data_IF_918098890327
#
_entry.id   IF_918098890327
#
_cell.length_a   1.000
_cell.length_b   1.000
_cell.length_c   1.000
_cell.angle_alpha   90.00
_cell.angle_beta   90.00
_cell.angle_gamma   90.00
#
_symmetry.space_group_name_H-M   'P 1'
#
loop_
_entity.id
_entity.type
_entity.pdbx_description
1 polymer ?
#
# COMPACT_ATOMS: atom_id res chain seq x y z
N UNK A 1 -12.02 -42.63 36.29
CA UNK A 1 -11.38 -44.00 36.78
C UNK A 1 -10.04 -44.17 35.47
N UNK A 2 -9.24 -45.28 35.65
CA UNK A 2 -8.18 -45.74 34.72
C UNK A 2 -7.76 -46.81 34.78
N UNK A 3 -6.82 -47.57 34.02
CA UNK A 3 -6.02 -48.30 34.29
C UNK A 3 -5.03 -48.34 35.89
N UNK A 4 -4.48 -49.51 35.97
CA UNK A 4 -3.76 -49.86 37.31
C UNK A 4 -2.32 -49.28 36.65
N UNK A 5 -1.47 -49.01 37.55
CA UNK A 5 0.06 -48.36 37.31
C UNK A 5 0.53 -50.11 36.62
N UNK A 6 1.15 -49.90 35.23
CA UNK A 6 1.96 -50.82 35.20
C UNK A 6 0.89 -51.88 33.75
N UNK A 7 -0.46 -51.48 34.03
CA UNK A 7 -1.37 -51.97 33.51
C UNK A 7 -2.22 -50.95 32.41
N UNK A 8 -1.58 -49.63 31.94
CA UNK A 8 -1.79 -49.11 31.20
C UNK A 8 -1.29 -49.36 29.76
N UNK A 9 -2.52 -48.83 28.43
CA UNK A 9 -2.06 -48.80 26.92
C UNK A 9 -0.65 -47.83 26.69
N UNK A 10 -0.98 -47.07 27.65
CA UNK A 10 -0.11 -45.94 27.24
C UNK A 10 0.82 -45.71 28.76
N UNK A 11 1.96 -45.87 28.92
CA UNK A 11 2.71 -45.82 29.33
C UNK A 11 3.07 -44.57 30.55
N UNK A 12 2.63 -43.38 30.19
CA UNK A 12 2.67 -42.49 30.80
C UNK A 12 1.51 -41.58 30.87
N UNK A 13 0.32 -42.41 30.48
CA UNK A 13 -1.12 -42.46 30.76
C UNK A 13 -1.41 -41.59 32.22
N UNK A 14 -0.90 -42.31 33.88
CA UNK A 14 -1.34 -41.59 34.78
C UNK A 14 -0.59 -40.49 35.33
N UNK A 15 0.48 -40.57 35.20
CA UNK A 15 1.71 -39.57 35.70
C UNK A 15 1.10 -38.11 34.59
N UNK A 16 0.62 -38.43 33.48
CA UNK A 16 0.22 -36.79 32.67
C UNK A 16 -1.36 -36.51 33.31
N UNK A 17 -2.16 -37.66 33.60
CA UNK A 17 -2.83 -37.37 34.01
C UNK A 17 -3.35 -36.80 35.22
N UNK A 18 -2.14 -36.73 36.46
CA UNK A 18 -1.94 -36.23 37.56
C UNK A 18 -1.20 -35.39 37.05
N UNK A 19 -0.93 -35.05 36.32
CA UNK A 19 0.31 -33.39 36.43
C UNK A 19 -0.98 -32.41 36.08
N UNK A 20 -1.84 -33.20 34.72
CA UNK A 20 -2.77 -31.74 34.51
C UNK A 20 -3.81 -31.70 35.66
N UNK A 21 -4.54 -32.59 36.54
CA UNK A 21 -5.09 -31.90 37.79
C UNK A 21 -4.64 -31.36 38.35
N UNK A 22 -3.21 -31.83 38.80
CA UNK A 22 -2.04 -30.86 39.71
C UNK A 22 -1.41 -29.38 39.49
N UNK A 23 -1.78 -29.16 37.86
CA UNK A 23 -1.80 -28.33 37.52
C UNK A 23 -0.30 -28.05 36.64
N UNK A 24 0.74 -28.97 36.69
CA UNK A 24 1.94 -28.98 36.42
C UNK A 24 2.22 -29.43 34.63
N UNK A 25 1.45 -29.64 34.12
CA UNK A 25 1.25 -30.14 32.60
C UNK A 25 -0.14 -29.73 31.97
N UNK A 26 0.19 -28.78 30.75
CA UNK A 26 -0.79 -28.84 29.85
C UNK A 26 -1.74 -30.25 28.63
N UNK A 27 -2.84 -29.88 28.61
CA UNK A 27 -3.85 -28.80 29.43
C UNK A 27 -4.12 -28.81 30.83
N UNK A 28 -4.07 -27.99 31.69
CA UNK A 28 -4.49 -28.43 32.87
C UNK A 28 -5.59 -28.35 33.33
N UNK A 29 -5.96 -29.03 34.30
CA UNK A 29 -7.51 -28.34 34.68
C UNK A 29 -7.60 -27.18 35.12
N UNK A 30 -8.71 -26.18 34.97
CA UNK A 30 -9.23 -25.12 34.81
C UNK A 30 -9.02 -24.39 36.00
N UNK A 31 -8.56 -23.57 36.64
CA UNK A 31 -8.88 -22.85 37.94
C UNK A 31 -10.33 -22.93 38.59
N UNK A 32 -11.32 -22.78 37.77
CA UNK A 32 -12.66 -22.23 37.97
C UNK A 32 -13.21 -24.13 38.48
N UNK A 33 -12.52 -25.29 38.38
CA UNK A 33 -13.06 -26.51 38.81
C UNK A 33 -12.38 -26.43 40.17
N UNK A 34 -13.24 -27.17 41.14
CA UNK A 34 -13.03 -27.42 42.52
C UNK A 34 -11.95 -28.53 42.65
N UNK A 35 -11.06 -28.67 43.01
CA UNK A 35 -10.16 -29.70 43.27
C UNK A 35 -11.03 -30.81 44.01
N UNK A 36 -10.90 -30.47 44.53
CA UNK A 36 -12.26 -31.46 45.85
C UNK A 36 -13.35 -32.24 45.32
N UNK A 37 -13.86 -31.43 44.09
CA UNK A 37 -15.00 -31.99 43.52
C UNK A 37 -14.42 -33.08 42.76
N UNK A 38 -12.95 -33.09 42.25
CA UNK A 38 -12.34 -34.32 41.45
C UNK A 38 -11.90 -35.55 42.22
N UNK A 39 -12.20 -36.56 42.00
CA UNK A 39 -11.63 -37.80 42.37
C UNK A 39 -10.78 -38.70 41.51
N UNK A 40 -9.77 -38.99 41.11
CA UNK A 40 -9.26 -40.47 40.66
C UNK A 40 -9.10 -41.66 41.31
N UNK A 41 -9.11 -42.55 40.38
CA UNK A 41 -8.66 -44.11 40.56
C UNK A 41 -8.20 -44.43 40.03
N UNK A 42 -7.53 -45.87 40.17
CA UNK A 42 -6.50 -46.09 39.18
C UNK A 42 -6.69 -47.95 39.39
N UNK A 43 -7.71 -48.39 39.12
CA UNK A 43 -8.32 -49.47 39.06
C UNK A 43 -7.48 -51.23 38.40
N UNK A 44 -7.65 -50.88 37.45
CA UNK A 44 -7.30 -51.87 36.35
C UNK A 44 -8.22 -52.81 35.90
N UNK A 45 -8.21 -53.81 35.43
CA UNK A 45 -9.49 -55.19 34.94
C UNK A 45 -9.78 -55.59 36.72
N UNK A 46 -8.90 -55.91 37.29
CA UNK A 46 -9.20 -56.80 38.81
C UNK A 46 -9.43 -55.62 40.35
N UNK A 47 -9.66 -54.54 40.20
CA UNK A 47 -9.92 -53.67 41.23
C UNK A 47 -11.33 -53.15 41.59
N UNK A 48 -12.15 -53.63 41.16
CA UNK A 48 -13.42 -53.07 41.12
C UNK A 48 -14.27 -53.17 42.42
N UNK A 49 -14.06 -54.22 43.27
CA UNK A 49 -13.96 -53.60 44.81
C UNK A 49 -13.46 -52.40 45.36
N UNK A 50 -12.41 -52.32 45.30
CA UNK A 50 -11.52 -51.40 45.64
C UNK A 50 -12.24 -49.42 45.05
N UNK A 51 -12.49 -49.38 43.54
CA UNK A 51 -13.41 -48.61 42.91
C UNK A 51 -14.75 -48.61 43.32
N UNK A 52 -15.30 -49.68 44.10
CA UNK A 52 -16.51 -49.02 44.51
C UNK A 52 -16.55 -48.25 45.64
N UNK A 53 -15.86 -49.15 46.88
CA UNK A 53 -15.52 -48.26 48.59
C UNK A 53 -14.93 -46.89 48.01
N UNK A 54 -13.84 -46.45 47.09
CA UNK A 54 -13.90 -45.31 46.34
C UNK A 54 -14.65 -44.18 46.36
N UNK A 55 -15.78 -44.81 45.10
CA UNK A 55 -16.79 -44.45 45.01
C UNK A 55 -17.63 -43.53 45.69
N UNK A 56 -18.07 -44.69 46.67
CA UNK A 56 -18.71 -44.55 47.82
C UNK A 56 -18.36 -43.46 49.04
N UNK A 57 -17.36 -43.86 49.01
CA UNK A 57 -16.89 -42.40 49.70
C UNK A 57 -16.65 -41.41 49.11
N UNK A 58 -16.46 -41.57 47.84
CA UNK A 58 -16.34 -39.71 47.09
C UNK A 58 -17.56 -39.62 47.21
N UNK A 59 -18.74 -40.32 47.13
CA UNK A 59 -20.26 -39.72 47.19
C UNK A 59 -20.61 -39.14 48.17
N UNK A 60 -20.43 -39.14 49.53
CA UNK A 60 -20.39 -38.98 50.63
C UNK A 60 -19.17 -37.68 51.00
N UNK A 61 -18.42 -37.70 50.36
CA UNK A 61 -17.53 -35.99 49.69
C UNK A 61 -18.10 -35.20 49.75
N UNK A 62 -18.72 -35.79 48.26
CA UNK A 62 -19.66 -34.66 47.49
C UNK A 62 -20.88 -34.25 48.29
N UNK A 63 -21.75 -35.09 49.33
CA UNK A 63 -22.81 -34.36 49.73
C UNK A 63 -22.68 -33.19 50.78
N UNK A 64 -21.31 -33.35 51.52
CA UNK A 64 -20.94 -32.58 51.90
C UNK A 64 -20.06 -31.09 51.92
N UNK A 65 -19.82 -31.07 50.26
CA UNK A 65 -19.46 -29.82 49.74
C UNK A 65 -20.36 -28.51 49.31
N UNK A 66 -19.54 -27.26 49.75
CA UNK A 66 -20.43 -26.52 48.96
C UNK A 66 -20.40 -26.30 47.32
N UNK A 67 -21.25 -26.02 46.55
CA UNK A 67 -21.40 -25.46 45.39
C UNK A 67 -21.00 -24.71 45.22
N UNK A 68 -20.37 -24.19 44.42
CA UNK A 68 -19.18 -22.62 44.21
C UNK A 68 -20.98 -21.83 43.55
N UNK A 69 -21.13 -20.74 43.97
CA UNK A 69 -21.81 -19.99 43.09
C UNK A 69 -21.77 -19.74 42.26
N UNK A 70 -22.93 -19.96 41.70
CA UNK A 70 -23.00 -19.60 39.81
C UNK A 70 -22.40 -18.12 39.73
N UNK A 71 -21.61 -18.03 38.41
CA UNK A 71 -21.23 -16.56 38.18
C UNK A 71 -22.50 -15.48 37.32
N UNK A 72 -22.61 -14.86 38.39
CA UNK A 72 -24.16 -13.92 37.85
C UNK A 72 -23.31 -12.82 35.98
N UNK A 73 -24.29 -13.21 35.57
CA UNK A 73 -23.42 -12.35 33.95
C UNK A 73 -23.30 -10.78 34.24
N UNK A 74 -22.80 -10.26 33.50
CA UNK A 74 -22.41 -8.73 33.30
C UNK A 74 -23.62 -8.15 33.67
N UNK A 75 -23.57 -7.21 34.33
CA UNK A 75 -24.33 -5.89 34.98
C UNK A 75 -24.99 -5.07 34.32
N UNK A 76 -25.86 -4.57 34.18
CA UNK A 76 -26.24 -3.62 33.29
C UNK A 76 -25.75 -2.90 33.19
N UNK A 77 -25.15 -2.13 34.06
CA UNK A 77 -24.28 -1.27 33.96
C UNK A 77 -22.98 -0.86 32.88
N UNK A 78 -22.19 -2.45 33.00
CA UNK A 78 -21.41 -2.72 32.12
C UNK A 78 -21.87 -2.92 30.37
N UNK A 79 -23.23 -3.50 30.40
CA UNK A 79 -23.75 -3.33 28.83
C UNK A 79 -24.20 -1.79 28.52
N UNK A 80 -24.64 -0.88 29.64
CA UNK A 80 -24.67 0.36 29.20
C UNK A 80 -23.47 1.11 28.84
N UNK A 81 -22.10 0.37 29.02
CA UNK A 81 -20.79 0.97 28.82
C UNK A 81 -20.07 0.37 27.70
N UNK A 82 -20.47 -0.90 27.68
CA UNK A 82 -20.16 -1.41 26.15
C UNK A 82 -20.71 -0.66 24.90
N UNK A 83 -22.07 -0.31 25.25
CA UNK A 83 -23.20 0.05 24.43
C UNK A 83 -22.90 1.65 23.90
N UNK A 84 -22.71 2.19 24.74
CA UNK A 84 -22.06 3.87 24.62
C UNK A 84 -20.63 3.74 23.76
N UNK A 85 -19.24 3.16 24.59
CA UNK A 85 -18.34 2.65 23.77
C UNK A 85 -18.37 2.48 22.42
N UNK A 86 -19.19 1.14 22.18
CA UNK A 86 -19.42 1.15 20.85
C UNK A 86 -20.10 1.62 19.30
N UNK A 87 -20.86 2.54 20.47
CA UNK A 87 -21.73 4.00 20.06
C UNK A 87 -20.81 4.84 19.41
N UNK A 88 -19.86 5.08 20.10
CA UNK A 88 -19.39 6.26 20.16
C UNK A 88 -18.28 5.79 18.87
N UNK A 89 -17.69 4.64 18.88
CA UNK A 89 -17.03 4.42 18.43
C UNK A 89 -17.25 3.69 16.69
N UNK A 90 -18.46 3.58 16.60
CA UNK A 90 -19.06 3.18 15.42
C UNK A 90 -19.54 4.59 14.73
N UNK A 91 -19.96 5.79 15.27
CA UNK A 91 -20.25 7.35 15.38
C UNK A 91 -19.21 7.71 14.52
N UNK A 92 -17.90 7.65 15.22
CA UNK A 92 -16.76 8.15 14.48
C UNK A 92 -15.82 7.48 13.76
N UNK A 93 -16.36 6.29 13.24
CA UNK A 93 -16.27 5.34 12.42
C UNK A 93 -16.62 5.77 11.38
N UNK A 94 -18.05 6.13 11.45
CA UNK A 94 -19.29 6.72 10.03
C UNK A 94 -19.15 7.75 9.78
N UNK A 95 -18.95 8.61 10.76
CA UNK A 95 -18.02 10.57 10.57
C UNK A 95 -16.76 10.57 9.61
N UNK A 96 -15.48 9.81 9.77
CA UNK A 96 -14.26 9.60 9.05
C UNK A 96 -14.53 8.54 8.16
N UNK A 97 -15.53 7.86 7.92
CA UNK A 97 -15.40 7.28 6.65
C UNK A 97 -16.55 8.01 4.98
N UNK A 98 -17.09 9.02 5.59
CA UNK A 98 -17.69 9.59 5.06
C UNK A 98 -17.39 11.25 4.59
N UNK A 99 -16.30 11.73 6.15
CA UNK A 99 -16.35 13.20 6.22
C UNK A 99 -15.05 13.30 6.73
N UNK A 100 -14.27 14.59 6.46
CA UNK A 100 -14.75 15.31 5.35
C UNK A 100 -14.26 14.91 3.81
N UNK A 101 -14.95 14.78 2.72
CA UNK A 101 -14.98 14.08 1.34
C UNK A 101 -13.31 14.86 0.89
N UNK A 102 -12.42 13.67 0.82
CA UNK A 102 -11.26 14.13 -0.09
C UNK A 102 -11.90 14.90 -1.72
N UNK A 103 -11.22 16.41 -1.44
CA UNK A 103 -11.45 17.13 -2.90
C UNK A 103 -9.88 17.47 -3.38
N UNK A 104 -10.32 16.51 -5.13
CA UNK A 104 -8.81 16.54 -5.32
C UNK A 104 -8.53 17.85 -6.39
N UNK A 105 -9.33 18.53 -6.66
CA UNK A 105 -9.66 19.65 -7.24
C UNK A 105 -10.83 20.30 -6.66
N UNK A 106 -10.45 21.37 -6.16
CA UNK A 106 -11.61 22.79 -5.53
C UNK A 106 -12.63 23.03 -6.33
N UNK A 107 -13.83 23.21 -6.19
CA UNK A 107 -14.82 23.17 -6.87
C UNK A 107 -14.94 24.78 -8.03
N UNK A 108 -14.37 25.26 -7.82
CA UNK A 108 -14.55 26.66 -8.75
C UNK A 108 -13.15 26.32 -9.85
N UNK A 109 -12.25 25.84 -9.67
CA UNK A 109 -10.70 25.27 -10.29
C UNK A 109 -10.86 24.34 -11.33
N UNK A 110 -10.34 24.35 -12.69
CA UNK A 110 -9.87 23.38 -13.68
C UNK A 110 -8.30 23.32 -13.49
N UNK A 111 -8.17 22.18 -14.38
CA UNK A 111 -6.73 21.73 -14.08
C UNK A 111 -6.13 21.28 -15.84
N UNK A 112 -5.14 22.10 -15.63
CA UNK A 112 -4.39 22.55 -17.33
C UNK A 112 -3.35 21.61 -16.99
N UNK A 113 -2.91 20.07 -17.67
CA UNK A 113 -1.76 19.54 -17.82
C UNK A 113 -0.88 19.73 -18.74
N UNK A 114 0.38 19.65 -18.79
CA UNK A 114 1.18 19.59 -20.21
C UNK A 114 2.10 18.46 -20.06
N UNK A 115 1.76 17.67 -20.83
CA UNK A 115 1.93 16.29 -21.02
C UNK A 115 2.46 15.58 -22.82
N UNK A 116 3.89 15.82 -22.89
CA UNK A 116 4.51 15.42 -24.21
C UNK A 116 5.90 14.84 -23.66
N UNK A 117 6.71 14.16 -24.70
CA UNK A 117 7.97 13.55 -25.10
C UNK A 117 8.33 13.53 -26.31
N UNK A 118 9.06 14.40 -26.55
CA UNK A 118 9.95 15.08 -27.62
C UNK A 118 11.49 14.80 -27.21
N UNK A 119 12.03 14.52 -29.03
CA UNK A 119 13.14 14.27 -29.11
C UNK A 119 14.10 15.70 -29.27
N UNK A 120 14.73 16.54 -28.84
CA UNK A 120 14.99 17.45 -29.57
C UNK A 120 16.60 17.14 -30.53
N UNK A 121 16.90 18.08 -30.94
CA UNK A 121 18.14 17.84 -31.84
C UNK A 121 19.18 17.92 -31.41
N UNK A 122 20.10 16.87 -32.43
CA UNK A 122 21.42 16.42 -31.68
C UNK A 122 22.48 17.17 -31.36
N UNK A 123 23.23 16.93 -30.12
CA UNK A 123 24.20 18.04 -29.75
C UNK A 123 25.47 18.45 -30.38
N UNK A 124 25.22 17.76 -31.73
CA UNK A 124 26.19 18.32 -32.80
C UNK A 124 25.91 17.50 -33.74
N UNK A 125 26.80 18.42 -34.65
CA UNK A 125 26.76 18.38 -36.45
C UNK A 125 27.18 16.88 -36.81
N UNK A 126 27.38 16.07 -37.86
CA UNK A 126 27.88 14.58 -37.77
C UNK A 126 28.81 15.05 -38.88
N UNK A 127 30.01 14.54 -38.78
CA UNK A 127 31.28 14.98 -39.29
C UNK A 127 31.19 13.68 -40.53
N UNK A 128 31.75 14.20 -41.36
CA UNK A 128 31.88 13.11 -42.77
C UNK A 128 33.64 12.64 -42.37
N UNK A 129 33.71 11.24 -42.10
CA UNK A 129 34.99 10.75 -41.87
C UNK A 129 36.07 10.52 -43.27
N UNK A 130 37.03 10.73 -43.50
CA UNK A 130 37.81 10.88 -44.44
C UNK A 130 38.18 9.13 -45.03
N UNK A 131 38.61 8.90 -45.84
CA UNK A 131 38.54 7.45 -46.27
C UNK A 131 39.95 6.98 -45.06
N UNK A 132 40.72 7.80 -45.25
CA UNK A 132 41.93 7.27 -44.48
C UNK A 132 41.73 7.06 -43.04
N UNK A 133 40.96 7.98 -42.44
CA UNK A 133 40.07 8.04 -41.02
C UNK A 133 39.19 6.48 -41.02
N UNK A 134 38.55 5.99 -41.75
CA UNK A 134 37.72 5.32 -42.49
C UNK A 134 38.60 3.91 -42.54
N UNK A 135 39.72 3.78 -43.06
CA UNK A 135 40.22 2.62 -42.90
C UNK A 135 40.58 1.82 -42.11
N UNK A 136 41.51 3.11 -40.96
CA UNK A 136 41.89 2.77 -39.61
C UNK A 136 40.99 2.23 -38.34
N UNK A 137 39.57 2.45 -39.09
CA UNK A 137 38.58 1.81 -37.91
C UNK A 137 38.33 0.13 -38.44
N UNK A 138 37.96 -0.43 -37.31
CA UNK A 138 38.02 -1.46 -37.64
C UNK A 138 36.78 -2.27 -38.12
N UNK A 139 36.97 -3.00 -39.29
CA UNK A 139 35.68 -3.10 -40.81
C UNK A 139 34.59 -3.28 -40.48
N UNK A 140 34.21 -3.62 -38.87
CA UNK A 140 32.71 -3.59 -38.57
C UNK A 140 32.40 -2.19 -38.52
N UNK A 141 33.31 -1.43 -38.12
CA UNK A 141 33.04 0.07 -37.67
C UNK A 141 33.16 1.33 -38.93
N UNK A 142 33.32 0.73 -39.82
CA UNK A 142 33.97 1.81 -40.69
C UNK A 142 32.46 2.27 -41.73
N UNK A 143 32.02 3.61 -40.58
CA UNK A 143 30.92 4.37 -41.10
C UNK A 143 31.46 5.62 -42.00
N UNK A 144 30.52 5.72 -42.65
CA UNK A 144 31.41 7.16 -43.88
C UNK A 144 30.76 8.63 -42.77
N UNK A 145 29.61 8.52 -41.65
CA UNK A 145 29.54 9.87 -40.77
C UNK A 145 29.30 9.31 -39.43
N UNK A 146 30.09 10.14 -38.63
CA UNK A 146 30.24 10.69 -37.27
C UNK A 146 29.25 11.19 -36.41
N UNK A 147 28.40 11.12 -36.04
CA UNK A 147 27.05 11.66 -35.53
C UNK A 147 27.02 11.33 -33.99
N UNK A 148 27.02 12.38 -33.03
CA UNK A 148 27.13 12.39 -31.73
C UNK A 148 25.69 12.04 -31.30
N UNK A 149 25.65 10.71 -30.68
CA UNK A 149 24.23 10.26 -30.55
C UNK A 149 23.77 11.24 -29.05
N UNK A 150 24.17 12.23 -28.57
CA UNK A 150 23.73 12.93 -27.71
C UNK A 150 22.65 13.95 -28.00
N UNK A 151 21.45 14.35 -27.33
CA UNK A 151 21.15 14.98 -27.81
C UNK A 151 20.75 16.49 -26.89
N UNK A 152 20.36 17.46 -27.03
CA UNK A 152 19.94 19.02 -26.70
C UNK A 152 18.71 18.61 -25.49
N UNK A 153 19.24 19.39 -24.34
CA UNK A 153 17.83 19.76 -23.57
C UNK A 153 16.59 20.38 -24.21
N UNK A 154 15.55 20.58 -23.85
CA UNK A 154 14.12 21.31 -24.43
C UNK A 154 14.19 22.47 -23.14
N UNK A 155 13.82 23.45 -24.09
CA UNK A 155 13.10 24.76 -23.35
C UNK A 155 12.24 24.73 -23.65
N UNK A 156 11.35 24.65 -21.94
CA UNK A 156 9.89 24.87 -22.46
C UNK A 156 9.30 26.24 -21.47
N UNK A 157 8.21 26.65 -21.97
CA UNK A 157 7.55 27.64 -21.76
C UNK A 157 6.04 27.58 -21.58
N UNK A 158 5.42 28.05 -20.79
CA UNK A 158 4.11 27.81 -20.82
C UNK A 158 3.32 29.36 -19.93
N UNK A 159 2.73 30.04 -20.79
CA UNK A 159 1.82 30.97 -20.09
C UNK A 159 0.58 31.27 -20.66
N UNK A 160 -0.18 31.23 -19.01
CA UNK A 160 -1.81 31.66 -18.85
C UNK A 160 -2.27 33.06 -18.88
N UNK A 161 -3.04 33.31 -19.55
CA UNK A 161 -3.50 35.19 -19.66
C UNK A 161 -1.79 36.38 -19.77
N UNK A 162 -1.13 35.67 -20.27
CA UNK A 162 -0.02 36.44 -20.35
C UNK A 162 1.31 35.89 -19.24
N UNK A 163 0.66 35.84 -18.61
CA UNK A 163 1.60 35.55 -17.11
C UNK A 163 2.40 34.42 -17.34
N UNK A 164 3.83 33.85 -17.25
CA UNK A 164 4.67 32.75 -17.26
C UNK A 164 3.90 31.65 -16.21
N UNK A 165 3.63 30.58 -16.09
CA UNK A 165 3.50 29.45 -15.11
C UNK A 165 4.30 28.48 -15.36
N UNK A 166 4.80 28.30 -15.94
CA UNK A 166 5.99 27.39 -16.09
C UNK A 166 6.95 27.71 -17.19
N UNK A 167 8.33 27.38 -16.69
CA UNK A 167 9.05 27.65 -17.48
C UNK A 167 10.62 26.78 -17.07
N UNK A 168 11.23 25.53 -17.84
CA UNK A 168 12.20 24.71 -17.43
C UNK A 168 12.98 24.47 -18.61
N UNK A 169 14.20 24.36 -18.63
CA UNK A 169 14.91 23.43 -19.32
C UNK A 169 15.25 22.07 -19.15
N UNK A 170 14.92 21.05 -20.14
CA UNK A 170 14.86 19.30 -19.49
C UNK A 170 15.88 18.81 -20.63
N UNK A 171 16.62 18.20 -19.55
CA UNK A 171 17.62 17.52 -20.59
C UNK A 171 17.07 15.91 -20.90
N UNK A 172 17.70 15.62 -21.66
CA UNK A 172 17.21 14.27 -22.66
C UNK A 172 17.20 13.07 -21.45
N UNK A 173 16.35 12.43 -21.81
CA UNK A 173 16.53 11.16 -20.97
C UNK A 173 17.69 9.73 -21.24
N UNK A 174 18.06 8.67 -20.88
CA UNK A 174 18.85 7.52 -21.36
C UNK A 174 20.32 8.17 -20.28
N UNK A 175 21.31 6.90 -20.33
CA UNK A 175 22.30 7.22 -19.87
C UNK A 175 23.16 7.69 -20.55
N UNK A 176 23.09 7.49 -21.70
CA UNK A 176 23.66 8.65 -22.67
C UNK A 176 23.45 9.82 -23.51
N UNK A 177 21.92 10.28 -22.64
CA UNK A 177 21.01 11.43 -22.84
C UNK A 177 21.11 11.57 -24.61
N UNK A 178 20.92 10.29 -24.94
CA UNK A 178 20.32 10.53 -26.53
C UNK A 178 18.74 9.80 -26.44
N UNK A 179 17.83 9.66 -25.46
CA UNK A 179 16.78 9.99 -24.95
C UNK A 179 15.22 10.96 -25.42
N UNK A 180 14.61 11.06 -25.52
CA UNK A 180 13.71 12.04 -25.65
C UNK A 180 13.62 12.85 -23.99
N UNK A 181 13.03 14.35 -24.29
CA UNK A 181 13.05 14.58 -22.95
C UNK A 181 11.61 14.78 -22.34
N UNK A 182 10.87 14.67 -21.37
CA UNK A 182 9.82 14.30 -20.94
C UNK A 182 9.22 15.38 -20.28
N UNK A 183 7.73 15.84 -20.11
CA UNK A 183 7.47 16.90 -19.67
C UNK A 183 5.92 16.48 -19.13
N UNK A 184 5.84 16.79 -17.65
CA UNK A 184 4.55 16.27 -16.99
C UNK A 184 4.68 17.30 -15.91
N UNK A 185 3.55 18.07 -16.18
CA UNK A 185 3.31 19.22 -15.36
C UNK A 185 1.54 19.73 -15.08
N UNK A 186 0.93 19.95 -14.03
CA UNK A 186 -0.28 19.93 -13.64
C UNK A 186 -0.07 21.36 -13.13
N UNK A 187 -1.52 22.21 -13.22
CA UNK A 187 -1.60 23.54 -13.26
C UNK A 187 -3.13 23.77 -13.24
N UNK A 188 -3.25 23.99 -11.81
CA UNK A 188 -4.96 23.87 -10.76
C UNK A 188 -4.80 25.32 -11.62
N UNK A 189 -6.22 26.08 -12.37
CA UNK A 189 -6.65 27.30 -13.03
C UNK A 189 -7.99 27.38 -12.29
N UNK A 190 -7.85 29.16 -12.42
CA UNK A 190 -9.77 29.17 -12.28
C UNK A 190 -10.50 28.84 -13.04
N UNK A 191 -11.92 28.45 -13.17
CA UNK A 191 -12.35 27.98 -14.18
C UNK A 191 -12.98 29.08 -14.49
N UNK A 192 -13.39 29.43 -16.31
CA UNK A 192 -13.40 30.47 -16.96
C UNK A 192 -12.83 30.93 -18.47
N UNK A 193 -12.94 31.77 -19.04
CA UNK A 193 -12.13 31.88 -20.35
C UNK A 193 -10.61 31.65 -20.03
N UNK A 194 -9.70 31.36 -20.58
CA UNK A 194 -8.48 31.40 -20.65
C UNK A 194 -7.67 31.01 -21.91
N UNK A 195 -6.47 32.29 -22.16
CA UNK A 195 -5.78 32.16 -23.06
C UNK A 195 -4.30 31.64 -22.58
N UNK A 196 -4.17 30.41 -22.85
CA UNK A 196 -2.96 29.82 -23.03
C UNK A 196 -2.01 29.75 -23.76
N UNK A 197 -0.63 29.93 -23.58
CA UNK A 197 0.58 29.90 -24.67
C UNK A 197 1.23 29.02 -24.43
N UNK A 198 1.87 28.12 -25.48
CA UNK A 198 2.62 26.66 -25.13
C UNK A 198 3.96 27.25 -25.95
N UNK A 199 5.50 27.03 -25.89
CA UNK A 199 6.66 27.18 -26.19
C UNK A 199 7.33 26.60 -25.92
N UNK A 200 7.87 26.11 -27.12
CA UNK A 200 9.19 24.90 -27.17
C UNK A 200 10.31 25.45 -27.92
N UNK A 201 11.69 25.30 -27.44
CA UNK A 201 12.56 25.20 -28.13
C UNK A 201 13.83 24.10 -27.71
N UNK A 202 13.87 23.03 -29.17
CA UNK A 202 14.87 21.93 -29.16
C UNK A 202 15.82 22.15 -30.38
N UNK A 203 16.00 23.29 -30.27
CA UNK A 203 17.44 23.44 -31.24
C UNK A 203 18.79 24.09 -30.47
N UNK A 204 19.76 24.20 -30.87
CA UNK A 204 21.31 25.25 -30.27
C UNK A 204 20.59 26.64 -30.19
N UNK A 205 19.97 27.22 -30.42
CA UNK A 205 19.77 28.80 -30.44
C UNK A 205 19.53 29.00 -28.99
N UNK A 206 19.71 30.20 -28.66
CA UNK A 206 19.79 30.99 -27.13
C UNK A 206 18.70 31.65 -27.50
N UNK A 207 18.15 31.94 -27.81
CA UNK A 207 16.94 33.22 -28.06
C UNK A 207 15.68 32.50 -29.21
N UNK A 208 14.29 32.86 -29.07
CA UNK A 208 13.29 32.40 -29.77
C UNK A 208 12.68 30.86 -29.44
N UNK A 209 11.94 30.11 -29.99
CA UNK A 209 11.12 29.36 -29.68
C UNK A 209 10.98 28.81 -31.34
N UNK A 210 10.82 27.18 -31.39
CA UNK A 210 11.58 26.41 -32.65
C UNK A 210 9.44 26.25 -32.65
N UNK A 211 8.88 25.94 -31.74
CA UNK A 211 7.25 25.55 -32.08
C UNK A 211 6.72 26.65 -30.63
N UNK A 212 5.58 27.22 -31.30
CA UNK A 212 4.60 27.91 -29.87
C UNK A 212 3.12 27.34 -30.67
N UNK A 213 2.33 27.08 -29.87
CA UNK A 213 0.49 26.78 -29.45
C UNK A 213 -0.11 27.80 -28.48
N UNK A 214 -1.31 28.29 -29.26
CA UNK A 214 -1.88 29.27 -28.49
C UNK A 214 -4.10 28.55 -28.06
N UNK A 215 -3.90 28.62 -27.48
CA UNK A 215 -5.22 28.11 -27.37
C UNK A 215 -6.18 28.77 -26.34
N UNK A 216 -7.61 29.49 -27.03
CA UNK A 216 -8.49 30.20 -26.36
C UNK A 216 -9.20 28.90 -25.85
N UNK A 217 -9.39 28.71 -24.54
CA UNK A 217 -10.47 28.04 -24.23
C UNK A 217 -11.48 28.35 -23.19
N UNK A 218 -12.46 27.93 -22.84
CA UNK A 218 -13.74 28.42 -21.75
C UNK A 218 -13.54 27.07 -21.51
N UNK A 219 -12.42 26.87 -19.69
CA UNK A 219 -12.63 25.35 -18.84
C UNK A 219 -13.64 25.83 -17.74
N UNK A 220 -14.31 25.06 -17.70
CA UNK A 220 -15.25 24.41 -16.86
C UNK A 220 -14.56 24.03 -15.49
N UNK A 221 -15.59 24.20 -14.17
CA UNK A 221 -14.92 23.66 -13.08
C UNK A 221 -15.16 22.17 -13.47
N UNK A 222 -13.83 22.00 -12.47
CA UNK A 222 -13.68 20.78 -12.32
C UNK A 222 -13.10 19.39 -14.16
N UNK A 223 -13.06 20.98 -14.92
CA UNK A 223 -12.78 20.26 -16.28
C UNK A 223 -10.81 19.91 -16.23
N UNK A 224 -10.65 18.95 -16.46
CA UNK A 224 -9.49 18.27 -16.91
C UNK A 224 -9.14 18.50 -18.37
N UNK A 225 -8.06 19.48 -18.96
CA UNK A 225 -7.54 20.11 -20.25
C UNK A 225 -6.12 19.60 -20.43
N UNK A 226 -5.92 18.39 -21.21
CA UNK A 226 -4.59 18.31 -21.58
C UNK A 226 -4.19 19.07 -23.01
N UNK A 227 -2.36 19.21 -22.93
CA UNK A 227 -1.62 19.62 -24.03
C UNK A 227 -0.97 19.44 -24.36
N UNK A 228 -0.42 18.25 -25.44
CA UNK A 228 0.32 17.25 -25.82
C UNK A 228 1.07 17.78 -26.68
N UNK A 229 2.30 17.47 -27.30
CA UNK A 229 3.21 17.91 -28.80
C UNK A 229 3.35 16.89 -29.75
N UNK A 230 2.64 16.80 -30.32
CA UNK A 230 2.14 15.33 -31.90
C UNK A 230 2.81 16.47 -32.86
N UNK A 231 3.43 15.99 -33.85
CA UNK A 231 3.78 16.04 -35.36
C UNK A 231 3.93 17.80 -35.74
N UNK A 232 5.22 17.95 -34.96
CA UNK A 232 5.82 19.50 -34.92
C UNK A 232 4.65 20.63 -34.57
N UNK A 233 3.72 19.90 -33.79
CA UNK A 233 2.61 20.93 -33.11
C UNK A 233 1.69 20.76 -31.68
N UNK A 234 1.71 21.67 -30.84
CA UNK A 234 0.73 21.38 -29.61
C UNK A 234 -0.79 21.21 -29.92
N UNK A 235 -1.22 20.06 -29.21
CA UNK A 235 -2.66 19.58 -30.10
C UNK A 235 -3.03 19.70 -28.07
N UNK A 236 -4.34 20.33 -28.23
CA UNK A 236 -5.16 19.53 -27.00
C UNK A 236 -5.96 18.28 -27.00
N UNK A 237 -5.66 17.63 -26.38
CA UNK A 237 -6.30 16.55 -26.34
C UNK A 237 -7.98 16.32 -25.38
#
# INVERSE_FOLDING_TARGET
TGCREGDCYHRLGIPWTEARIRGERDPYLRRRVPRERIAWFWAGRRGERGLLRALSSFRRRLRGAEVPPERKGPGVLRWLGQALAYGFFAGLLGYFSTSPAYVHLPPGKALVTLSFSHAAQHRGECRRLTPEEIAALPPNMRRPLDCPRGRLPIFVEMALDGRVIYRASIPPSGLAGDGPAGVYQRFPVEAGRHRIAVRMRDSAREEGFDYEGIFDITLKPRQHFVIDFRKGRFVPL
#
